data_IF_979869167615
#
_entry.id   IF_979869167615
#
_cell.length_a   1.000
_cell.length_b   1.000
_cell.length_c   1.000
_cell.angle_alpha   90.00
_cell.angle_beta   90.00
_cell.angle_gamma   90.00
#
_symmetry.space_group_name_H-M   'P 1'
#
loop_
_entity.id
_entity.type
_entity.pdbx_description
1 polymer ?
#
# COMPACT_ATOMS: atom_id res chain seq x y z
N UNK A 1 -14.78 -11.08 20.47
CA UNK A 1 -14.63 -9.62 20.11
C UNK A 1 -13.74 -9.07 20.51
N UNK A 2 -12.53 -9.35 19.34
CA UNK A 2 -11.02 -8.83 19.97
C UNK A 2 -11.38 -7.14 19.92
N UNK A 3 -10.70 -6.46 21.15
CA UNK A 3 -10.84 -4.82 21.22
C UNK A 3 -9.11 -4.67 21.09
N UNK A 4 -9.27 -4.69 19.84
CA UNK A 4 -7.78 -4.13 18.95
C UNK A 4 -7.52 -2.68 19.47
N UNK A 5 -8.63 -2.04 19.34
CA UNK A 5 -8.64 -0.21 19.30
C UNK A 5 -8.18 0.03 20.25
N UNK A 6 -7.90 -0.34 21.57
CA UNK A 6 -6.50 0.03 22.43
C UNK A 6 -5.66 0.68 21.83
N UNK A 7 -5.22 -0.57 20.98
CA UNK A 7 -3.40 -0.61 20.70
C UNK A 7 -3.81 0.26 18.93
N UNK A 8 -4.72 1.02 18.44
CA UNK A 8 -4.65 1.63 17.05
C UNK A 8 -5.16 3.11 17.99
N UNK A 9 -6.19 3.25 18.69
CA UNK A 9 -6.52 4.91 18.97
C UNK A 9 -5.90 5.40 20.70
N UNK A 10 -5.71 4.55 21.64
CA UNK A 10 -4.82 4.77 23.27
C UNK A 10 -3.56 5.29 22.98
N UNK A 11 -2.99 6.24 22.54
CA UNK A 11 -1.58 6.87 22.11
C UNK A 11 -0.83 7.54 21.10
N UNK A 12 -1.07 8.21 20.90
CA UNK A 12 -0.16 9.35 19.59
C UNK A 12 1.11 8.46 19.77
N UNK A 13 1.64 7.56 18.88
CA UNK A 13 2.63 7.29 17.67
C UNK A 13 3.20 6.00 16.95
N UNK A 14 2.79 5.26 17.86
CA UNK A 14 3.24 4.00 17.15
C UNK A 14 1.73 2.78 17.18
N UNK A 15 1.70 2.45 15.93
CA UNK A 15 0.99 1.26 15.52
C UNK A 15 1.69 0.04 15.68
N UNK A 16 1.11 -1.12 16.43
CA UNK A 16 1.55 -2.62 16.35
C UNK A 16 1.97 -3.12 14.90
N UNK A 17 1.61 -2.72 14.29
CA UNK A 17 1.86 -2.68 12.31
C UNK A 17 2.72 -2.35 11.94
N UNK A 18 3.06 -1.02 12.72
CA UNK A 18 4.58 -0.31 11.95
C UNK A 18 5.75 -0.63 12.97
N UNK A 19 5.68 -1.41 14.02
CA UNK A 19 6.90 -1.69 15.10
C UNK A 19 7.13 -3.01 15.91
N UNK A 20 7.88 -3.50 16.11
CA UNK A 20 7.83 -4.40 17.11
C UNK A 20 7.64 -4.08 18.42
N UNK A 21 6.39 -3.82 19.03
CA UNK A 21 6.10 -3.47 20.34
C UNK A 21 6.46 -4.50 21.23
N UNK A 22 7.15 -4.11 22.50
CA UNK A 22 7.42 -5.24 23.21
C UNK A 22 6.47 -6.24 23.79
N UNK A 23 6.59 -7.49 24.16
CA UNK A 23 6.00 -8.66 24.41
C UNK A 23 4.99 -8.18 25.58
N UNK A 24 5.01 -7.40 26.79
CA UNK A 24 3.97 -7.20 27.32
C UNK A 24 3.33 -6.06 27.11
N UNK A 25 3.21 -4.80 25.97
CA UNK A 25 2.40 -4.25 25.13
C UNK A 25 1.73 -5.39 24.43
N UNK A 26 2.15 -5.91 23.72
CA UNK A 26 1.61 -6.91 22.63
C UNK A 26 0.46 -7.55 23.38
N UNK A 27 0.81 -8.10 24.75
CA UNK A 27 -0.36 -8.88 25.65
C UNK A 27 -1.04 -8.02 26.07
N UNK A 28 -0.96 -6.49 26.61
CA UNK A 28 -1.77 -6.17 27.00
C UNK A 28 -2.64 -5.61 25.51
N UNK A 29 -2.44 -5.48 24.51
CA UNK A 29 -3.66 -5.57 23.45
C UNK A 29 -4.51 -6.29 22.96
N UNK A 30 -4.61 -7.33 24.00
CA UNK A 30 -5.04 -8.86 23.88
C UNK A 30 -6.22 -8.90 25.29
N UNK A 31 -6.11 -8.12 26.15
CA UNK A 31 -6.94 -8.41 27.34
C UNK A 31 -7.97 -8.36 27.45
N UNK A 32 -9.22 -7.84 26.89
CA UNK A 32 -10.55 -7.25 26.93
C UNK A 32 -11.25 -9.03 26.95
N UNK A 33 -10.81 -9.98 26.13
CA UNK A 33 -11.27 -10.83 25.77
C UNK A 33 -11.20 -12.15 27.05
N UNK A 34 -9.94 -12.17 27.33
CA UNK A 34 -8.95 -13.55 28.02
C UNK A 34 -8.60 -13.80 29.16
N UNK A 35 -10.05 -12.65 29.83
CA UNK A 35 -9.65 -13.27 31.66
C UNK A 35 -10.40 -15.03 31.71
N UNK A 36 -9.78 -15.88 32.18
CA UNK A 36 -8.25 -16.07 32.37
C UNK A 36 -8.32 -17.14 31.59
N UNK A 37 -6.58 -16.23 30.24
CA UNK A 37 -5.94 -17.44 29.53
C UNK A 37 -5.21 -18.16 30.80
N UNK A 38 -4.69 -19.55 30.22
CA UNK A 38 -4.02 -20.48 31.09
C UNK A 38 -2.71 -20.27 30.98
N UNK A 39 -1.76 -20.39 31.54
CA UNK A 39 -0.29 -20.17 31.64
C UNK A 39 0.51 -21.13 30.02
N UNK A 40 -0.39 -22.37 29.72
CA UNK A 40 -0.18 -22.83 28.85
C UNK A 40 0.10 -22.45 27.30
N UNK A 41 -0.90 -21.09 27.33
CA UNK A 41 -1.52 -20.40 25.95
C UNK A 41 -0.38 -19.62 26.36
N UNK A 42 -0.11 -18.84 27.16
CA UNK A 42 1.13 -17.52 27.06
C UNK A 42 2.12 -18.11 26.68
N UNK A 43 2.62 -19.61 27.45
CA UNK A 43 3.92 -19.75 26.59
C UNK A 43 3.81 -19.78 25.11
N UNK A 44 3.07 -20.48 24.59
CA UNK A 44 3.05 -20.88 22.84
C UNK A 44 3.17 -19.28 22.42
N UNK A 45 1.63 -18.28 22.73
CA UNK A 45 1.92 -17.02 22.22
C UNK A 45 3.34 -16.16 22.95
N UNK A 46 3.73 -16.36 23.53
CA UNK A 46 5.19 -15.78 23.69
C UNK A 46 6.08 -16.47 22.76
N UNK A 47 5.94 -17.76 22.41
CA UNK A 47 6.88 -18.47 21.34
C UNK A 47 6.71 -17.58 20.42
N UNK A 48 5.73 -17.91 19.77
CA UNK A 48 5.29 -17.27 18.59
C UNK A 48 5.33 -16.13 17.94
N UNK A 49 5.29 -15.27 18.75
CA UNK A 49 5.48 -13.97 19.09
C UNK A 49 7.49 -13.72 19.07
N UNK A 50 7.81 -14.10 19.87
CA UNK A 50 9.04 -14.20 19.54
C UNK A 50 9.92 -14.50 18.83
N UNK A 51 9.16 -16.10 17.92
CA UNK A 51 9.98 -16.52 16.50
C UNK A 51 8.81 -15.54 15.34
N UNK A 52 8.45 -14.83 15.32
CA UNK A 52 8.20 -14.00 14.59
C UNK A 52 9.07 -12.11 14.68
N UNK A 53 9.31 -11.95 15.95
CA UNK A 53 10.46 -10.96 15.54
C UNK A 53 11.62 -11.22 16.22
N UNK A 54 12.10 -12.26 16.38
CA UNK A 54 13.86 -12.58 16.90
C UNK A 54 14.67 -12.95 15.83
N UNK A 55 13.97 -12.27 14.22
CA UNK A 55 14.71 -13.16 13.15
C UNK A 55 15.26 -11.78 12.45
N UNK A 56 15.95 -10.63 13.08
CA UNK A 56 16.65 -9.15 12.25
C UNK A 56 18.28 -9.30 12.32
N UNK A 57 18.85 -10.83 12.40
CA UNK A 57 20.31 -10.53 11.85
C UNK A 57 20.33 -12.31 11.30
N UNK A 58 20.56 -12.52 10.00
CA UNK A 58 20.96 -13.72 9.55
C UNK A 58 19.57 -13.95 8.06
N UNK A 59 20.00 -13.95 7.11
CA UNK A 59 19.50 -14.69 6.19
C UNK A 59 17.89 -15.07 6.25
N UNK A 60 16.71 -14.80 5.67
CA UNK A 60 15.62 -15.07 5.76
C UNK A 60 14.80 -15.83 4.20
N UNK A 61 14.81 -17.10 4.56
CA UNK A 61 13.73 -17.69 3.51
C UNK A 61 12.22 -17.02 3.45
N UNK A 62 11.93 -17.03 2.42
CA UNK A 62 10.69 -16.30 2.45
C UNK A 62 9.53 -16.87 3.49
N UNK A 63 9.21 -15.60 3.93
CA UNK A 63 8.64 -15.37 5.10
C UNK A 63 7.20 -16.38 5.08
N UNK A 64 6.53 -16.90 5.67
CA UNK A 64 5.72 -18.03 5.26
C UNK A 64 4.70 -17.13 6.20
N UNK A 65 3.61 -16.91 5.03
CA UNK A 65 2.43 -16.14 5.72
C UNK A 65 1.36 -16.87 5.93
N UNK A 66 1.06 -16.57 7.27
CA UNK A 66 0.31 -17.50 8.04
C UNK A 66 -0.88 -17.04 7.91
N UNK A 67 -2.02 -15.91 7.02
CA UNK A 67 -2.42 -15.72 7.18
C UNK A 67 -2.65 -15.91 5.06
N UNK A 68 -2.03 -16.93 4.11
CA UNK A 68 -2.47 -16.25 3.00
C UNK A 68 -3.43 -16.64 2.41
N UNK A 69 -4.17 -17.66 2.78
CA UNK A 69 -5.52 -17.80 2.32
C UNK A 69 -6.78 -16.96 2.89
N UNK A 70 -6.30 -15.98 3.86
CA UNK A 70 -7.17 -14.67 4.12
C UNK A 70 -6.81 -13.13 3.16
N UNK A 71 -5.78 -13.12 3.06
CA UNK A 71 -5.30 -11.88 2.07
C UNK A 71 -6.27 -11.62 1.41
N UNK A 72 -6.33 -13.04 0.13
CA UNK A 72 -7.35 -12.99 -1.13
C UNK A 72 -8.75 -11.90 -0.84
N UNK A 73 -9.22 -12.55 0.90
CA UNK A 73 -10.38 -11.77 1.11
C UNK A 73 -10.45 -10.28 1.73
N UNK A 74 -9.13 -10.46 1.82
CA UNK A 74 -9.56 -8.95 2.56
C UNK A 74 -8.87 -7.92 0.96
N UNK A 75 -8.47 -8.13 -0.23
CA UNK A 75 -8.13 -7.32 -1.38
C UNK A 75 -9.51 -7.45 -2.01
N UNK A 76 -10.05 -8.58 -2.44
CA UNK A 76 -11.62 -8.92 -2.51
C UNK A 76 -12.20 -7.64 -1.79
N UNK A 77 -12.36 -7.81 -0.71
CA UNK A 77 -13.19 -6.71 -0.36
C UNK A 77 -12.53 -5.29 -0.21
N UNK A 78 -11.98 -4.79 -0.17
CA UNK A 78 -11.05 -3.40 -0.84
C UNK A 78 -11.79 -3.68 -2.68
N UNK A 79 -11.47 -4.45 -3.24
CA UNK A 79 -11.85 -4.64 -4.67
C UNK A 79 -13.30 -4.17 -4.34
N UNK A 80 -14.13 -4.76 -3.94
CA UNK A 80 -15.50 -3.92 -3.94
C UNK A 80 -16.21 -2.81 -3.25
N UNK A 81 -15.44 -2.36 -2.93
CA UNK A 81 -15.65 -0.87 -2.12
C UNK A 81 -15.06 0.49 -2.53
N UNK A 82 -13.84 0.24 -3.43
CA UNK A 82 -12.69 1.35 -3.66
C UNK A 82 -13.54 2.46 -4.78
N UNK A 83 -14.75 1.82 -5.61
CA UNK A 83 -15.40 2.53 -6.40
C UNK A 83 -16.43 3.57 -5.51
N UNK A 84 -16.77 3.16 -4.28
CA UNK A 84 -17.58 4.08 -3.75
C UNK A 84 -17.05 4.45 -2.62
N UNK A 85 -15.88 4.13 -1.98
CA UNK A 85 -15.81 5.04 -0.48
C UNK A 85 -13.74 5.14 -1.11
N UNK A 86 -13.65 6.32 -0.35
CA UNK A 86 -11.70 6.67 0.49
C UNK A 86 -11.46 5.02 0.69
N UNK A 87 -9.97 5.05 0.24
CA UNK A 87 -9.12 3.61 1.17
C UNK A 87 -9.07 3.90 2.59
N UNK A 88 -8.86 5.13 3.17
CA UNK A 88 -8.90 4.89 4.34
C UNK A 88 -10.26 4.65 5.18
N UNK A 89 -10.76 5.41 4.84
CA UNK A 89 -12.29 5.00 5.53
C UNK A 89 -13.15 3.98 4.99
N UNK A 90 -12.64 2.55 3.93
CA UNK A 90 -12.97 1.41 3.92
C UNK A 90 -12.10 0.79 5.01
N UNK A 91 -10.77 1.00 5.81
CA UNK A 91 -10.35 0.31 6.99
C UNK A 91 -11.22 1.26 8.15
N UNK A 92 -11.46 2.24 7.91
CA UNK A 92 -11.97 2.96 9.32
C UNK A 92 -13.28 2.45 9.63
N UNK A 93 -14.06 2.66 9.29
CA UNK A 93 -15.62 2.13 9.11
C UNK A 93 -15.47 0.36 8.82
N UNK A 94 -14.73 -0.22 7.82
CA UNK A 94 -15.25 -1.99 7.80
C UNK A 94 -14.29 -2.47 8.38
N UNK A 95 -12.71 -2.48 8.77
CA UNK A 95 -11.91 -3.17 9.18
C UNK A 95 -13.21 -4.75 10.06
N UNK A 96 -13.69 -4.05 11.05
CA UNK A 96 -14.38 -5.45 11.99
C UNK A 96 -15.02 -6.48 10.78
N UNK A 97 -16.02 -5.58 9.62
CA UNK A 97 -16.64 -6.58 8.65
C UNK A 97 -15.79 -7.03 8.03
N UNK A 98 -14.36 -6.69 7.83
CA UNK A 98 -13.45 -7.28 6.94
C UNK A 98 -13.29 -9.11 8.04
N UNK A 99 -12.90 -8.90 8.73
CA UNK A 99 -12.17 -9.53 9.78
C UNK A 99 -13.71 -10.61 10.08
N UNK A 100 -14.50 -10.05 10.43
CA UNK A 100 -15.97 -10.40 10.37
C UNK A 100 -16.46 -11.60 9.26
N UNK A 101 -16.24 -11.11 7.78
CA UNK A 101 -16.75 -12.20 6.35
C UNK A 101 -15.46 -13.10 6.33
N UNK A 102 -14.30 -13.39 7.45
CA UNK A 102 -13.30 -14.58 6.84
C UNK A 102 -13.42 -15.53 7.48
N UNK A 103 -13.38 -16.81 6.65
CA UNK A 103 -14.25 -18.05 7.04
C UNK A 103 -14.10 -18.68 8.12
N UNK A 104 -14.96 -19.25 8.90
CA UNK A 104 -15.40 -19.20 9.90
C UNK A 104 -14.68 -20.86 10.18
N UNK A 105 -14.87 -21.46 9.08
CA UNK A 105 -14.01 -22.63 9.02
C UNK A 105 -12.36 -23.04 9.79
N UNK A 106 -11.55 -21.93 10.26
CA UNK A 106 -10.32 -21.80 10.74
C UNK A 106 -10.54 -21.24 12.01
N UNK A 107 -10.28 -21.86 13.02
CA UNK A 107 -9.30 -21.46 14.24
C UNK A 107 -8.58 -20.70 14.11
N UNK A 108 -8.58 -19.25 14.29
CA UNK A 108 -7.49 -18.62 13.85
C UNK A 108 -6.63 -18.31 15.18
N UNK A 109 -5.64 -18.55 15.56
CA UNK A 109 -4.81 -18.18 16.22
C UNK A 109 -4.78 -16.34 16.40
N UNK A 110 -4.38 -16.36 17.88
CA UNK A 110 -4.20 -14.79 17.65
C UNK A 110 -3.20 -13.76 17.35
N UNK A 111 -1.96 -14.49 16.86
CA UNK A 111 -0.94 -14.24 15.71
C UNK A 111 -1.64 -14.20 14.28
N UNK A 112 -2.69 -14.80 14.08
CA UNK A 112 -3.22 -14.99 12.87
C UNK A 112 -3.90 -13.79 12.51
N UNK A 113 -4.69 -13.21 13.82
CA UNK A 113 -5.49 -12.66 13.70
C UNK A 113 -4.95 -11.24 13.57
N UNK A 114 -4.27 -10.81 14.39
CA UNK A 114 -3.31 -9.47 14.55
C UNK A 114 -2.57 -9.73 12.84
N UNK A 115 -1.69 -10.40 12.30
CA UNK A 115 -1.46 -10.30 11.22
C UNK A 115 -2.52 -10.01 9.78
N UNK A 116 -3.17 -10.39 9.91
CA UNK A 116 -4.64 -10.07 9.08
C UNK A 116 -5.47 -8.89 9.86
N UNK A 117 -5.68 -8.23 10.43
CA UNK A 117 -5.79 -6.84 11.43
C UNK A 117 -4.71 -6.05 10.50
N UNK A 118 -3.37 -6.57 10.80
CA UNK A 118 -1.87 -5.35 9.83
C UNK A 118 -2.03 -5.62 8.68
N UNK A 119 -2.08 -6.61 7.56
CA UNK A 119 -2.35 -6.72 6.46
C UNK A 119 -3.54 -5.48 5.89
N UNK A 120 -4.67 -5.65 6.65
CA UNK A 120 -5.69 -4.84 6.57
C UNK A 120 -5.54 -3.35 6.47
N UNK A 121 -5.00 -3.13 7.44
CA UNK A 121 -4.06 -1.68 8.27
C UNK A 121 -3.35 -1.41 6.77
N UNK A 122 -2.12 -2.40 6.23
CA UNK A 122 -1.04 -2.05 5.30
C UNK A 122 -1.88 -1.69 4.04
N UNK A 123 -2.55 -2.28 3.85
CA UNK A 123 -3.50 -2.19 2.28
C UNK A 123 -4.16 -1.04 2.17
N UNK A 124 -5.10 -0.74 3.14
CA UNK A 124 -5.42 0.69 3.53
C UNK A 124 -4.50 1.71 3.34
N UNK A 125 -3.08 2.22 3.81
CA UNK A 125 -2.31 3.20 3.60
C UNK A 125 -1.93 3.27 2.20
N UNK A 126 -1.25 1.72 1.63
CA UNK A 126 -0.87 1.43 0.21
C UNK A 126 -1.89 2.15 -0.71
N UNK A 127 -3.04 2.08 -0.35
CA UNK A 127 -4.59 2.62 -1.52
C UNK A 127 -4.60 3.69 -1.40
N UNK A 128 -4.18 4.39 0.36
CA UNK A 128 -4.54 5.79 -0.04
C UNK A 128 -3.57 6.74 -0.84
N UNK A 129 -2.22 6.41 -0.74
CA UNK A 129 -0.91 6.59 -1.04
C UNK A 129 -1.05 6.87 -2.70
N UNK A 130 -1.02 5.74 -2.87
CA UNK A 130 -1.85 5.23 -4.65
C UNK A 130 -2.77 6.70 -4.90
N UNK A 131 -3.55 6.52 -4.39
CA UNK A 131 -5.01 7.65 -4.76
C UNK A 131 -3.95 9.09 -4.40
N UNK A 132 -3.89 9.40 -3.36
CA UNK A 132 -3.17 10.93 -3.12
C UNK A 132 -1.85 11.30 -4.20
N UNK A 133 -1.55 10.56 -4.55
CA UNK A 133 -0.09 11.01 -5.50
C UNK A 133 -0.32 10.52 -6.67
N UNK A 134 -1.44 9.53 -7.21
CA UNK A 134 -2.17 9.40 -8.63
C UNK A 134 -3.36 10.83 -8.54
N UNK A 135 -3.78 11.45 -7.93
CA UNK A 135 -4.28 12.72 -7.68
C UNK A 135 -3.63 13.74 -7.85
N UNK A 136 -2.68 13.82 -6.97
CA UNK A 136 -1.74 14.91 -6.85
C UNK A 136 -0.61 14.93 -8.59
N UNK A 137 -0.14 14.09 -8.81
CA UNK A 137 0.27 13.94 -10.12
C UNK A 137 -0.51 14.22 -11.26
N UNK A 138 -2.11 14.00 -11.30
CA UNK A 138 -3.15 14.56 -12.00
C UNK A 138 -2.82 16.28 -12.04
N UNK A 139 -3.44 16.58 -10.86
CA UNK A 139 -3.16 18.26 -10.91
C UNK A 139 -2.04 19.02 -10.88
N UNK A 140 -0.75 18.24 -10.91
CA UNK A 140 0.31 18.67 -11.33
C UNK A 140 0.39 18.87 -13.17
N UNK A 141 0.45 17.69 -13.49
CA UNK A 141 -0.07 17.88 -14.86
C UNK A 141 -0.94 18.72 -15.78
N UNK A 142 -2.21 18.73 -15.14
CA UNK A 142 -2.96 19.70 -15.48
C UNK A 142 -2.82 21.31 -15.40
N UNK A 143 -2.02 21.20 -14.13
CA UNK A 143 -1.82 22.66 -14.00
C UNK A 143 -0.52 23.25 -14.99
N UNK A 144 0.48 22.43 -14.90
CA UNK A 144 1.69 22.24 -16.35
C UNK A 144 1.22 22.80 -17.30
N UNK A 145 0.00 22.12 -18.20
CA UNK A 145 -0.50 21.80 -19.19
C UNK A 145 -0.92 23.17 -19.18
N UNK A 146 -2.21 23.62 -18.54
CA UNK A 146 -2.73 24.89 -18.76
C UNK A 146 -1.89 25.82 -18.72
N UNK A 147 -0.70 26.20 -18.09
CA UNK A 147 0.54 27.43 -17.46
C UNK A 147 0.82 27.23 -19.77
N UNK A 148 1.24 26.18 -20.00
CA UNK A 148 2.58 25.71 -20.86
C UNK A 148 1.37 26.87 -22.11
N UNK A 149 0.34 26.40 -22.26
CA UNK A 149 -0.86 26.80 -23.16
C UNK A 149 -0.87 28.27 -23.00
N UNK A 150 -0.64 28.71 -22.02
CA UNK A 150 -0.80 30.22 -21.98
C UNK A 150 0.52 31.28 -21.89
N UNK A 151 1.61 30.53 -21.55
CA UNK A 151 3.25 31.14 -21.13
C UNK A 151 4.36 29.78 -21.03
N UNK A 152 4.78 29.02 -22.31
CA UNK A 152 5.61 28.05 -22.56
C UNK A 152 6.73 27.94 -21.73
N UNK A 153 6.96 29.69 -21.81
CA UNK A 153 8.67 29.72 -21.26
C UNK A 153 8.55 30.68 -20.29
N UNK A 154 7.60 30.55 -19.85
CA UNK A 154 7.35 31.29 -18.44
C UNK A 154 8.45 30.32 -16.61
N UNK A 155 8.38 31.34 -15.87
CA UNK A 155 9.05 30.63 -14.50
C UNK A 155 8.13 29.78 -14.12
N UNK A 156 7.46 30.72 -14.18
CA UNK A 156 5.81 29.14 -13.58
C UNK A 156 6.21 27.64 -14.29
N UNK A 157 6.29 27.94 -15.70
CA UNK A 157 6.39 26.58 -16.34
C UNK A 157 7.35 25.87 -15.47
N UNK A 158 8.20 26.09 -15.62
CA UNK A 158 9.59 25.81 -15.03
C UNK A 158 9.59 25.04 -13.40
N UNK A 159 9.05 25.67 -13.06
CA UNK A 159 8.66 25.50 -11.81
C UNK A 159 7.10 24.28 -11.38
N UNK A 160 6.16 24.53 -12.35
CA UNK A 160 5.14 23.10 -12.64
C UNK A 160 5.47 21.91 -13.12
N UNK A 161 6.54 22.17 -13.93
CA UNK A 161 7.14 20.90 -14.13
C UNK A 161 8.14 20.20 -13.59
N UNK A 162 9.00 20.49 -12.32
CA UNK A 162 9.75 20.16 -11.17
C UNK A 162 8.59 19.66 -10.52
N UNK A 163 6.84 20.17 -10.23
CA UNK A 163 6.02 19.62 -9.46
C UNK A 163 5.75 18.38 -10.25
N UNK A 164 5.38 18.30 -11.66
CA UNK A 164 5.08 17.38 -12.10
C UNK A 164 5.83 15.93 -11.88
N UNK A 165 7.26 16.24 -12.36
CA UNK A 165 8.48 15.39 -12.51
C UNK A 165 8.37 14.33 -10.17
N UNK A 166 8.20 15.64 -9.49
CA UNK A 166 8.34 15.11 -8.00
C UNK A 166 7.01 14.45 -7.86
N UNK A 167 5.96 15.05 -8.19
CA UNK A 167 4.52 13.80 -8.12
C UNK A 167 4.86 12.88 -8.34
N UNK A 168 5.10 12.45 -10.02
CA UNK A 168 5.35 11.41 -10.49
C UNK A 168 6.55 10.40 -9.87
N UNK A 169 7.57 10.94 -9.32
CA UNK A 169 8.81 9.87 -8.37
C UNK A 169 7.79 9.68 -7.14
N UNK A 170 6.91 10.14 -6.67
CA UNK A 170 6.27 10.06 -5.39
C UNK A 170 5.78 8.67 -5.61
N UNK A 171 4.64 8.79 -6.57
CA UNK A 171 4.06 7.65 -7.51
C UNK A 171 4.78 6.55 -7.75
N UNK A 172 5.93 6.40 -8.62
CA UNK A 172 6.72 5.35 -8.27
C UNK A 172 7.60 4.98 -7.34
N UNK A 173 7.70 5.79 -5.87
CA UNK A 173 8.09 5.46 -4.81
C UNK A 173 7.11 4.33 -4.56
N UNK A 174 5.72 4.87 -4.61
CA UNK A 174 5.17 4.19 -3.90
C UNK A 174 4.59 2.65 -3.79
N UNK A 175 4.65 2.94 -5.46
CA UNK A 175 4.70 1.58 -6.54
C UNK A 175 5.42 0.43 -5.92
N UNK A 176 6.85 0.79 -5.95
CA UNK A 176 8.14 -0.04 -5.65
C UNK A 176 7.42 -0.50 -4.42
N UNK A 177 7.70 0.35 -3.52
CA UNK A 177 7.17 0.23 -1.57
C UNK A 177 5.76 -1.12 -2.28
N UNK A 178 5.03 -0.49 -2.02
CA UNK A 178 3.81 -1.84 -2.19
C UNK A 178 4.06 -2.84 -2.83
N UNK A 179 5.02 -3.09 -4.19
CA UNK A 179 5.28 -4.18 -4.67
C UNK A 179 6.43 -5.27 -4.23
N UNK A 180 7.43 -4.83 -3.66
CA UNK A 180 8.49 -4.77 -2.96
C UNK A 180 7.80 -5.87 -1.06
N UNK A 181 7.23 -4.93 -0.78
CA UNK A 181 6.41 -5.44 0.50
C UNK A 181 5.15 -6.62 0.11
N UNK A 182 4.36 -6.72 -1.24
CA UNK A 182 3.74 -8.00 -1.65
C UNK A 182 4.85 -9.08 -1.74
N UNK A 183 5.72 -8.71 -2.33
CA UNK A 183 6.47 -9.97 -2.64
C UNK A 183 7.24 -10.37 -1.65
N UNK A 184 8.22 -9.52 -0.82
CA UNK A 184 8.77 -10.38 0.68
C UNK A 184 7.95 -10.75 1.88
N UNK A 185 6.55 -10.19 1.46
CA UNK A 185 5.91 -10.97 2.88
C UNK A 185 5.07 -12.23 2.21
N UNK A 186 4.93 -12.61 0.55
CA UNK A 186 4.28 -13.37 0.37
C UNK A 186 2.58 -12.97 0.75
N UNK A 187 2.55 -11.98 -0.02
CA UNK A 187 1.33 -11.14 0.22
C UNK A 187 0.77 -11.54 -1.51
N UNK A 188 -0.29 -11.47 -2.09
CA UNK A 188 -0.94 -11.59 -2.96
C UNK A 188 -0.92 -10.52 -4.02
N UNK A 189 -0.87 -10.88 -5.59
CA UNK A 189 -0.53 -10.15 -6.28
C UNK A 189 -1.99 -9.06 -6.29
N UNK A 190 -1.78 -7.55 -5.45
CA UNK A 190 -2.67 -6.38 -5.52
C UNK A 190 -2.49 -5.67 -6.68
N UNK A 191 -1.92 -5.83 -7.91
CA UNK A 191 -1.78 -4.87 -9.15
C UNK A 191 -2.96 -4.67 -9.31
N UNK A 192 -3.75 -5.66 -9.64
CA UNK A 192 -5.26 -5.45 -10.05
C UNK A 192 -6.38 -4.58 -9.12
N UNK A 193 -6.09 -4.20 -7.66
CA UNK A 193 -5.99 -3.27 -6.75
C UNK A 193 -5.51 -1.51 -6.64
N UNK A 194 -4.69 -2.09 -6.97
CA UNK A 194 -4.05 -0.98 -7.65
C UNK A 194 -4.36 0.17 -8.51
N UNK A 195 -4.49 -0.35 -9.53
CA UNK A 195 -5.06 -0.14 -11.13
C UNK A 195 -6.25 0.71 -10.92
N UNK A 196 -7.19 -0.21 -10.12
CA UNK A 196 -8.46 -0.14 -9.68
C UNK A 196 -8.46 1.60 -8.92
N UNK A 197 -7.73 1.36 -7.92
CA UNK A 197 -7.94 2.64 -7.60
C UNK A 197 -7.34 3.92 -8.04
N UNK A 198 -6.34 3.54 -8.96
CA UNK A 198 -6.15 4.74 -9.61
C UNK A 198 -6.81 5.03 -10.62
N UNK A 199 -7.68 4.09 -11.56
CA UNK A 199 -8.57 4.37 -12.40
C UNK A 199 -10.32 5.27 -11.40
N UNK A 200 -10.36 4.67 -10.23
CA UNK A 200 -11.17 5.69 -9.61
C UNK A 200 -11.18 6.78 -9.07
N UNK A 201 -10.00 7.44 -8.90
CA UNK A 201 -9.33 8.05 -8.09
C UNK A 201 -9.45 9.29 -9.07
N UNK A 202 -8.98 8.78 -10.36
CA UNK A 202 -8.58 10.20 -11.51
C UNK A 202 -9.74 10.53 -12.33
N UNK A 203 -9.82 11.91 -12.42
CA UNK A 203 -11.36 12.31 -13.28
C UNK A 203 -11.52 11.79 -14.58
N UNK A 204 -12.63 11.32 -14.71
CA UNK A 204 -13.39 10.20 -16.08
C UNK A 204 -12.62 11.16 -17.21
N UNK A 205 -13.37 12.60 -17.73
CA UNK A 205 -13.16 13.18 -18.33
C UNK A 205 -11.85 14.35 -18.54
N UNK A 206 -10.86 13.45 -18.32
CA UNK A 206 -9.48 14.18 -18.52
C UNK A 206 -8.44 13.52 -19.23
N UNK A 207 -7.70 13.91 -20.36
CA UNK A 207 -7.24 13.61 -21.61
C UNK A 207 -5.35 13.27 -20.84
N UNK A 208 -5.53 13.51 -18.97
CA UNK A 208 -4.33 12.84 -18.58
C UNK A 208 -4.31 12.03 -17.35
N UNK A 209 -6.03 11.90 -17.62
CA UNK A 209 -6.37 10.04 -16.83
C UNK A 209 -5.78 8.87 -17.46
N UNK A 210 -6.00 8.64 -18.92
CA UNK A 210 -5.66 8.13 -19.38
C UNK A 210 -4.11 7.61 -19.40
N UNK A 211 -3.25 8.31 -19.26
CA UNK A 211 -1.92 8.34 -19.28
C UNK A 211 -1.44 8.09 -18.03
N UNK A 212 -1.42 8.62 -16.93
CA UNK A 212 -1.36 8.07 -15.67
C UNK A 212 -1.74 6.88 -15.50
N UNK A 213 -2.99 6.19 -15.97
CA UNK A 213 -3.13 4.83 -15.54
C UNK A 213 -2.14 3.51 -16.64
N UNK A 214 -2.01 4.16 -17.92
CA UNK A 214 -1.11 3.20 -18.15
C UNK A 214 0.39 3.63 -18.27
N UNK A 215 0.90 4.53 -17.10
CA UNK A 215 2.13 4.73 -16.93
C UNK A 215 2.16 3.69 -15.38
N UNK A 216 0.68 3.40 -15.19
CA UNK A 216 0.84 2.53 -13.69
C UNK A 216 0.96 1.18 -14.17
N UNK A 217 -0.16 0.95 -15.03
CA UNK A 217 0.00 -0.57 -16.15
C UNK A 217 1.42 -1.06 -16.40
N UNK A 218 2.05 -0.85 -17.13
CA UNK A 218 3.21 -0.65 -17.57
C UNK A 218 4.55 -0.51 -16.46
N UNK A 219 4.55 0.08 -15.60
CA UNK A 219 5.53 0.35 -14.13
C UNK A 219 5.49 -1.24 -13.74
N UNK A 220 4.00 -1.34 -13.08
CA UNK A 220 3.72 -2.27 -11.99
C UNK A 220 4.60 -3.63 -12.59
N UNK A 221 4.07 -4.68 -13.88
CA UNK A 221 4.82 -5.41 -14.14
C UNK A 221 6.65 -5.10 -14.36
N UNK A 222 6.85 -4.04 -14.76
CA UNK A 222 8.37 -3.63 -14.39
C UNK A 222 8.88 -3.91 -13.19
N UNK A 223 8.61 -3.49 -12.22
CA UNK A 223 9.00 -3.31 -10.92
C UNK A 223 9.22 -4.92 -10.11
N UNK A 224 8.13 -5.49 -10.70
CA UNK A 224 7.91 -7.07 -10.19
C UNK A 224 9.14 -7.54 -11.14
N UNK A 225 9.53 -7.67 -12.64
CA UNK A 225 10.77 -8.21 -13.38
C UNK A 225 11.81 -7.57 -12.24
N UNK A 226 11.89 -6.63 -11.86
CA UNK A 226 13.42 -6.36 -11.34
C UNK A 226 13.83 -6.38 -10.03
N UNK A 227 12.38 -6.36 -9.58
CA UNK A 227 12.90 -6.94 -7.80
C UNK A 227 13.29 -7.78 -7.89
N UNK A 228 14.76 -8.31 -6.86
CA UNK A 228 15.84 -8.89 -6.38
C UNK A 228 15.36 -8.92 -5.02
N UNK A 229 15.55 -10.17 -4.23
CA UNK A 229 15.39 -10.73 -3.17
C UNK A 229 16.56 -9.82 -2.48
N UNK A 230 16.27 -9.61 -1.03
CA UNK A 230 17.75 -8.51 -0.67
C UNK A 230 18.64 -6.83 -1.51
N UNK A 231 17.79 -6.80 -2.11
CA UNK A 231 18.54 -5.37 -2.80
C UNK A 231 16.63 -4.33 -3.16
N UNK A 232 17.07 -3.06 -2.88
CA UNK A 232 16.13 -2.03 -2.83
C UNK A 232 15.86 -1.80 -4.26
N UNK A 233 15.17 -1.81 -5.06
CA UNK A 233 15.17 -0.58 -6.47
C UNK A 233 14.55 0.50 -5.62
N UNK A 234 15.41 1.24 -6.62
CA UNK A 234 15.52 3.19 -5.98
C UNK A 234 13.95 3.47 -7.77
N UNK A 235 13.63 4.41 -7.63
CA UNK A 235 12.79 5.08 -8.96
C UNK A 235 13.88 5.62 -9.88
N UNK A 236 15.01 6.30 -9.79
CA UNK A 236 16.26 6.13 -10.20
C UNK A 236 16.45 4.96 -11.08
N UNK A 237 16.22 3.41 -10.84
CA UNK A 237 16.74 2.50 -11.14
C UNK A 237 15.46 1.81 -12.11
N UNK A 238 14.07 2.44 -12.30
CA UNK A 238 13.26 2.52 -12.73
C UNK A 238 13.36 3.40 -14.55
N UNK A 239 14.64 4.05 -14.90
CA UNK A 239 14.61 4.93 -15.75
C UNK A 239 14.68 4.21 -17.16
N UNK A 240 15.08 2.93 -16.93
CA UNK A 240 15.52 2.25 -18.82
C UNK A 240 14.11 1.87 -19.06
N UNK A 241 12.56 2.62 -19.00
CA UNK A 241 11.47 2.09 -19.61
C UNK A 241 11.16 3.22 -21.09
N UNK A 242 11.11 2.12 -22.11
CA UNK A 242 10.92 3.03 -23.43
C UNK A 242 9.38 3.53 -23.29
N UNK A 243 8.15 3.17 -22.31
CA UNK A 243 7.17 3.99 -22.33
C UNK A 243 7.11 4.99 -21.13
N UNK A 244 8.38 5.70 -21.00
CA UNK A 244 8.50 6.80 -20.23
C UNK A 244 7.82 8.33 -20.50
N UNK A 245 6.48 7.67 -21.16
CA UNK A 245 5.48 8.81 -22.06
C UNK A 245 4.74 9.53 -21.13
N UNK A 246 4.86 9.63 -19.95
CA UNK A 246 4.56 10.68 -19.10
C UNK A 246 5.96 11.77 -19.47
N UNK A 247 6.45 12.03 -20.58
CA UNK A 247 7.59 13.18 -20.87
C UNK A 247 7.56 14.25 -20.81
N UNK A 248 7.77 14.24 -19.16
CA UNK A 248 7.97 15.75 -18.44
C UNK A 248 9.27 16.38 -19.20
N UNK A 249 9.71 16.49 -20.41
CA UNK A 249 10.99 17.29 -20.99
C UNK A 249 10.38 18.43 -21.71
N UNK A 250 11.64 19.56 -21.32
CA UNK A 250 12.00 20.46 -21.60
C UNK A 250 10.29 21.09 -22.05
N UNK A 251 9.54 21.60 -21.14
CA UNK A 251 7.84 22.22 -21.98
C UNK A 251 6.95 21.81 -22.98
N UNK A 252 7.47 20.54 -23.34
CA UNK A 252 7.49 19.77 -24.49
C UNK A 252 6.62 18.28 -24.25
N UNK A 253 5.21 18.03 -23.93
CA UNK A 253 4.92 16.96 -23.73
C UNK A 253 4.20 16.74 -25.26
N UNK A 254 5.20 15.19 -25.34
CA UNK A 254 3.80 14.79 -26.91
C UNK A 254 3.33 13.69 -26.07
N UNK A 255 1.98 14.22 -26.47
CA UNK A 255 0.91 13.31 -26.17
C UNK A 255 1.07 12.21 -27.74
N UNK A 256 1.08 10.54 -27.42
CA UNK A 256 1.28 10.21 -28.77
C UNK A 256 0.02 10.61 -29.10
N UNK A 257 0.30 10.81 -30.50
CA UNK A 257 -0.97 11.25 -30.96
C UNK A 257 -1.40 9.66 -32.11
N UNK A 258 -2.55 8.82 -31.44
CA UNK A 258 -3.04 7.70 -31.86
C UNK A 258 -3.89 8.06 -32.90
#
# INVERSE_FOLDING_TARGET
>A
MIDVIRCSESNRRESICERIVPFPVFRACLADLWEPLRNVQDIIIRREYFEAVGRRTIQMPQRYNSIALCCDHIVAFYDGKVASMKPRDIYREHWQEVLQSLPRSHSWTETQYLAAHCFNWHISQWMYEISAFSDRLHSSVDSLLKERNRHPNSVECGRLKVEARFDKHQLTYWLIEITEASLRNSYPNIDGLIQKVVETTLPKVSQIAPVIKEYVDTTLPHIRRLYQLDKYLTVEGMIFLPYNHVIINDCRLSLSDS
#
